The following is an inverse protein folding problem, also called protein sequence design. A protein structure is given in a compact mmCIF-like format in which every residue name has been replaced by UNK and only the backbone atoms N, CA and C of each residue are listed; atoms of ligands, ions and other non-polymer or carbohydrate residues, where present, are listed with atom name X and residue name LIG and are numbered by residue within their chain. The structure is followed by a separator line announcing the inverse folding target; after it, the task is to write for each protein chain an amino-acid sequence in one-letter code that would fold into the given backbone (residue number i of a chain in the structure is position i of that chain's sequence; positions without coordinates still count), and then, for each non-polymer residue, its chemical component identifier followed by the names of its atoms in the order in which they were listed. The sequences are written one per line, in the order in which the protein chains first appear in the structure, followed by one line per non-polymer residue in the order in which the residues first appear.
data_IF_781501075982
#
_entry.id   IF_781501075982
#
_cell.length_a   1.000
_cell.length_b   1.000
_cell.length_c   1.000
_cell.angle_alpha   90.00
_cell.angle_beta   90.00
_cell.angle_gamma   90.00
#
_symmetry.space_group_name_H-M   'P 1'
#
loop_
_entity.id
_entity.type
_entity.pdbx_description
1 polymer ?
#
# COMPACT_ATOMS: atom_id res chain seq x y z
N UNK A 1 12.39 1.45 0.21
CA UNK A 1 11.45 1.31 0.89
C UNK A 1 10.31 2.16 -0.57
N UNK A 2 9.18 2.50 0.06
CA UNK A 2 8.08 2.67 -0.67
C UNK A 2 8.10 4.06 -1.53
N UNK A 3 8.91 5.42 -0.61
CA UNK A 3 9.07 6.22 -1.29
C UNK A 3 9.70 6.31 -2.81
N UNK A 4 10.55 5.24 -3.38
CA UNK A 4 11.41 5.62 -4.04
C UNK A 4 10.33 5.35 -5.51
N UNK A 5 9.19 4.59 -5.21
CA UNK A 5 8.45 3.93 -6.14
C UNK A 5 7.82 5.17 -6.97
N UNK A 6 7.59 6.23 -6.39
CA UNK A 6 6.65 7.54 -6.68
C UNK A 6 7.41 8.08 -7.99
N UNK A 7 8.77 8.60 -7.69
CA UNK A 7 9.87 8.97 -8.62
C UNK A 7 10.08 8.14 -9.67
N UNK A 8 10.01 6.92 -9.78
CA UNK A 8 10.35 5.80 -10.35
C UNK A 8 9.21 5.73 -11.50
N UNK A 9 7.93 5.84 -10.87
CA UNK A 9 6.33 5.67 -11.44
C UNK A 9 6.62 7.34 -12.37
N UNK A 10 6.63 8.04 -11.74
CA UNK A 10 6.57 9.28 -12.49
C UNK A 10 7.74 9.42 -13.94
N UNK A 11 8.73 8.63 -13.57
CA UNK A 11 9.96 8.47 -14.60
C UNK A 11 10.15 7.74 -15.55
N UNK A 12 8.75 6.86 -15.48
CA UNK A 12 8.29 5.55 -16.51
C UNK A 12 7.84 6.02 -17.72
N UNK A 13 8.91 5.80 -18.59
CA UNK A 13 8.93 6.26 -19.92
C UNK A 13 7.82 5.34 -20.61
N UNK A 14 7.56 4.37 -20.37
CA UNK A 14 6.56 3.06 -21.36
C UNK A 14 5.45 2.70 -20.42
N UNK A 15 4.19 2.63 -20.43
CA UNK A 15 3.15 1.69 -20.28
C UNK A 15 3.44 0.61 -19.32
N UNK A 16 4.95 -0.38 -19.93
CA UNK A 16 4.85 -1.69 -19.60
C UNK A 16 5.78 -1.47 -17.45
N UNK A 17 6.86 -0.79 -18.04
CA UNK A 17 7.73 -0.18 -16.81
C UNK A 17 6.89 0.44 -16.02
N UNK A 18 5.36 1.14 -16.75
CA UNK A 18 4.27 2.06 -15.65
C UNK A 18 3.62 0.88 -14.68
N UNK A 19 3.21 -0.16 -15.40
CA UNK A 19 2.30 -1.32 -14.71
C UNK A 19 3.17 -2.14 -14.17
N UNK A 20 4.47 -2.25 -14.13
CA UNK A 20 5.20 -3.00 -13.76
C UNK A 20 5.25 -2.38 -12.30
N UNK A 21 5.97 -1.47 -11.90
CA UNK A 21 6.20 -0.63 -10.69
C UNK A 21 4.92 -0.24 -10.17
N UNK A 22 3.71 -0.02 -10.18
CA UNK A 22 2.45 -0.12 -9.60
C UNK A 22 2.16 -1.15 -8.91
N UNK A 23 2.38 -2.13 -9.75
CA UNK A 23 2.17 -3.29 -9.17
C UNK A 23 3.15 -4.21 -8.12
N UNK A 24 4.47 -3.75 -8.18
CA UNK A 24 5.32 -3.67 -7.03
C UNK A 24 5.12 -2.81 -5.53
N UNK A 25 4.93 -1.62 -5.72
CA UNK A 25 4.64 -0.61 -4.90
C UNK A 25 3.16 -0.85 -4.24
N UNK A 26 2.46 -1.37 -5.12
CA UNK A 26 1.11 -1.91 -4.71
C UNK A 26 1.08 -3.33 -3.94
N UNK A 27 1.65 -4.34 -4.33
CA UNK A 27 2.16 -5.09 -3.54
C UNK A 27 2.72 -4.87 -2.08
N UNK A 28 3.81 -4.24 -1.92
CA UNK A 28 4.72 -3.35 -1.09
C UNK A 28 3.87 -2.89 -0.15
N UNK A 29 2.88 -2.26 -0.86
CA UNK A 29 1.98 -0.99 0.58
C UNK A 29 1.16 -2.13 1.14
N UNK A 30 0.47 -2.86 0.64
CA UNK A 30 -0.50 -4.12 0.85
C UNK A 30 -0.01 -4.53 1.88
N UNK A 31 1.67 -5.17 1.84
CA UNK A 31 1.98 -5.96 2.84
C UNK A 31 2.86 -4.97 4.35
N UNK A 32 3.32 -4.12 3.94
CA UNK A 32 3.79 -3.07 4.87
C UNK A 32 2.66 -2.56 5.73
N UNK A 33 1.24 -2.89 5.48
CA UNK A 33 -0.16 -2.49 6.27
C UNK A 33 0.09 -3.69 7.48
N UNK A 34 0.97 -4.31 7.87
CA UNK A 34 1.15 -5.82 8.85
C UNK A 34 1.85 -4.78 9.34
N UNK A 35 3.01 -3.63 9.66
CA UNK A 35 3.55 -3.30 10.28
C UNK A 35 2.59 -2.52 11.30
N UNK A 36 1.42 -2.12 10.96
CA UNK A 36 0.37 -1.40 12.03
C UNK A 36 -0.15 -2.02 12.79
N UNK A 37 0.43 -3.21 12.91
CA UNK A 37 -0.41 -4.78 13.64
C UNK A 37 0.02 -4.67 15.35
N UNK A 38 -0.50 -5.05 16.37
CA UNK A 38 0.40 -5.17 17.40
C UNK A 38 1.26 -6.87 17.42
N UNK A 39 2.23 -7.15 18.13
CA UNK A 39 2.62 -8.02 18.09
C UNK A 39 2.40 -9.20 18.59
N UNK A 40 1.02 -8.96 18.91
CA UNK A 40 0.30 -10.29 19.40
C UNK A 40 -0.40 -11.38 18.49
N UNK A 41 -0.61 -11.21 17.64
CA UNK A 41 -1.23 -11.90 16.83
C UNK A 41 -0.61 -12.74 16.08
N UNK A 42 -0.51 -14.14 16.61
CA UNK A 42 -0.06 -15.20 15.69
C UNK A 42 -0.41 -15.79 14.29
N UNK A 43 -1.24 -14.55 13.41
CA UNK A 43 -1.70 -15.43 12.44
C UNK A 43 -0.93 -14.93 11.38
N UNK A 44 -0.07 -15.71 10.51
CA UNK A 44 0.53 -15.66 9.46
C UNK A 44 -0.39 -15.57 8.31
N UNK A 45 -0.52 -14.28 7.55
CA UNK A 45 -1.58 -14.04 6.46
C UNK A 45 -0.57 -14.83 5.21
N UNK A 46 -1.39 -15.63 4.27
CA UNK A 46 -0.74 -16.34 3.16
C UNK A 46 -0.90 -15.71 1.98
N UNK A 47 -1.91 -14.78 1.78
CA UNK A 47 -1.94 -13.80 0.60
C UNK A 47 -2.23 -12.25 0.46
N UNK A 48 -2.39 -12.03 0.02
CA UNK A 48 -2.51 -10.18 -0.32
C UNK A 48 -3.88 -9.72 0.36
N UNK A 49 -5.03 -10.91 -0.06
CA UNK A 49 -6.26 -10.36 0.19
C UNK A 49 -6.29 -10.92 1.74
N UNK A 50 -5.80 -11.48 2.76
CA UNK A 50 -5.52 -11.69 3.87
C UNK A 50 -5.23 -10.53 4.42
N UNK A 51 -4.18 -10.06 3.91
CA UNK A 51 -3.30 -8.90 4.19
C UNK A 51 -4.97 -7.62 4.43
N UNK A 52 -5.30 -7.68 3.49
CA UNK A 52 -6.02 -6.54 3.15
C UNK A 52 -7.07 -6.70 4.41
N UNK A 53 -7.58 -7.85 4.38
CA UNK A 53 -9.15 -8.27 4.79
C UNK A 53 -8.74 -8.08 6.57
N UNK A 54 -7.67 -8.10 7.00
CA UNK A 54 -7.36 -7.71 8.31
C UNK A 54 -7.16 -6.68 9.13
N UNK A 55 -6.61 -5.64 7.91
CA UNK A 55 -6.82 -4.20 7.69
C UNK A 55 -7.54 -3.51 7.99
N UNK A 56 -8.52 -4.27 6.98
CA UNK A 56 -9.90 -3.69 7.16
C UNK A 56 -11.03 -3.58 8.15
N UNK A 57 -10.59 -4.70 9.44
CA UNK A 57 -11.19 -4.63 10.63
C UNK A 57 -10.30 -3.88 11.62
N UNK A 58 -9.25 -3.71 11.40
CA UNK A 58 -8.56 -2.77 11.96
C UNK A 58 -8.55 -0.91 11.67
N UNK A 59 -8.61 -0.87 10.41
CA UNK A 59 -8.74 0.40 9.96
C UNK A 59 -9.84 0.69 8.95
N UNK A 60 -11.29 0.45 9.09
CA UNK A 60 -12.25 0.31 8.28
C UNK A 60 -12.31 1.98 7.65
N UNK A 61 -12.04 2.65 8.32
CA UNK A 61 -11.70 4.04 7.28
C UNK A 61 -11.02 4.42 5.72
N UNK A 62 -10.02 2.89 6.56
CA UNK A 62 -8.98 3.31 5.14
C UNK A 62 -9.04 2.10 4.06
N UNK A 63 -9.63 0.85 4.26
CA UNK A 63 -9.93 -0.20 3.69
C UNK A 63 -10.37 0.07 1.99
N UNK A 64 -11.27 1.51 1.60
CA UNK A 64 -11.41 1.36 0.12
C UNK A 64 -9.87 2.12 -0.40
N UNK A 65 -9.09 2.56 0.34
CA UNK A 65 -7.79 3.08 -0.06
C UNK A 65 -6.89 2.13 -0.43
N UNK A 66 -6.98 1.14 0.53
CA UNK A 66 -6.07 -0.40 0.69
C UNK A 66 -6.83 -1.12 -0.86
N UNK A 67 -8.24 -1.19 -0.88
CA UNK A 67 -8.72 -2.20 -1.93
C UNK A 67 -8.23 -1.60 -3.42
N UNK A 68 -8.12 -0.23 -3.31
CA UNK A 68 -7.30 0.64 -4.62
C UNK A 68 -6.05 -0.36 -5.14
N UNK A 69 -5.10 -0.23 -3.63
CA UNK A 69 -3.94 -1.08 -4.48
C UNK A 69 -4.04 -2.99 -4.26
N UNK A 70 -4.73 -3.30 -3.07
CA UNK A 70 -5.05 -5.00 -3.67
C UNK A 70 -5.25 -4.99 -5.40
N UNK A 71 -5.78 -4.33 -5.60
CA UNK A 71 -6.47 -4.29 -7.02
C UNK A 71 -5.29 -4.27 -8.10
N UNK A 72 -4.96 -3.39 -8.20
CA UNK A 72 -3.50 -2.93 -9.01
C UNK A 72 -1.91 -3.52 -9.05
N UNK A 73 -2.19 -4.51 -7.88
CA UNK A 73 -1.28 -5.79 -7.43
C UNK A 73 -1.20 -6.59 -8.43
N UNK A 74 -2.64 -7.05 -8.93
CA UNK A 74 -3.17 -8.16 -9.76
C UNK A 74 -3.14 -7.24 -11.23
N UNK A 75 -3.52 -6.22 -11.20
CA UNK A 75 -4.10 -6.12 -13.18
C UNK A 75 -3.77 -3.97 -12.67
N UNK A 76 -3.39 -3.82 -12.73
CA UNK A 76 -2.16 -1.91 -13.10
C UNK A 76 -2.93 -1.12 -13.91
N UNK A 77 -4.02 -0.56 -13.85
CA UNK A 77 -4.76 0.52 -14.89
C UNK A 77 -4.99 1.74 -14.77
N UNK A 78 -4.44 2.36 -13.67
CA UNK A 78 -4.55 3.75 -13.18
C UNK A 78 -3.45 4.60 -14.03
N UNK A 79 -3.42 5.45 -14.51
CA UNK A 79 -2.59 6.49 -14.83
C UNK A 79 -1.60 6.87 -13.27
N UNK A 80 -0.39 6.47 -13.76
CA UNK A 80 0.91 6.74 -13.15
C UNK A 80 0.40 8.35 -12.12
N UNK A 81 0.37 9.32 -12.42
CA UNK A 81 -0.30 10.62 -11.17
C UNK A 81 -1.14 10.27 -10.17
N UNK A 82 -2.21 9.67 -10.78
CA UNK A 82 -3.15 9.22 -10.21
C UNK A 82 -3.05 8.54 -8.89
N UNK A 83 -2.11 7.26 -9.31
CA UNK A 83 -1.61 5.96 -8.53
C UNK A 83 -0.35 6.72 -7.46
N UNK A 84 0.46 7.49 -7.89
CA UNK A 84 1.23 8.57 -6.85
C UNK A 84 0.74 9.27 -6.14
N UNK A 85 -0.35 10.02 -6.29
CA UNK A 85 -0.96 10.82 -5.80
C UNK A 85 -1.88 10.03 -3.83
N UNK A 86 -2.39 8.73 -4.75
CA UNK A 86 -3.19 8.10 -3.57
C UNK A 86 -1.86 7.57 -2.80
N UNK A 87 -0.62 7.34 -3.50
CA UNK A 87 0.72 6.42 -2.55
C UNK A 87 1.12 7.24 -1.97
N UNK A 88 1.44 8.08 -1.96
CA UNK A 88 2.42 9.55 -1.41
C UNK A 88 0.86 9.87 -0.30
N UNK A 89 -0.39 10.02 -0.40
CA UNK A 89 -1.29 9.98 0.62
C UNK A 89 -1.31 9.18 1.65
N UNK A 90 -1.41 7.74 1.26
CA UNK A 90 -1.49 6.49 1.95
C UNK A 90 -0.34 6.56 2.63
N UNK A 91 1.03 6.32 2.40
CA UNK A 91 1.82 6.48 2.58
C UNK A 91 2.57 7.42 3.42
N UNK A 92 2.18 8.69 3.89
CA UNK A 92 1.52 9.65 4.64
C UNK A 92 1.21 9.36 5.61
N UNK A 93 -0.30 9.19 5.83
CA UNK A 93 -0.97 8.78 6.32
C UNK A 93 -0.24 7.98 7.62
N UNK A 94 0.08 6.37 7.13
CA UNK A 94 0.36 5.45 7.70
C UNK A 94 1.48 5.76 8.47
N UNK A 95 2.76 6.65 8.04
CA UNK A 95 3.98 7.13 8.78
C UNK A 95 3.18 8.15 10.09
N UNK A 96 2.40 8.53 9.60
CA UNK A 96 1.67 9.46 11.09
C UNK A 96 1.25 8.82 12.15
N UNK A 97 0.55 7.68 11.80
CA UNK A 97 -0.20 6.67 12.58
C UNK A 97 0.83 6.03 13.43
N UNK A 98 2.28 5.29 12.57
CA UNK A 98 2.70 4.59 13.60
C UNK A 98 3.78 5.54 14.36
N UNK A 99 3.97 6.95 14.04
CA UNK A 99 4.59 7.61 15.18
C UNK A 99 3.25 7.63 16.20
N UNK A 100 2.07 7.97 15.75
CA UNK A 100 1.14 8.51 16.86
C UNK A 100 1.07 7.00 18.11
N UNK A 101 1.36 6.08 17.70
CA UNK A 101 1.21 4.36 18.18
C UNK A 101 2.66 4.58 18.75
N UNK A 102 3.37 4.87 18.32
CA UNK A 102 4.69 4.50 19.14
C UNK A 102 5.28 5.82 19.63
N UNK A 103 4.66 6.99 20.28
CA UNK A 103 4.07 7.98 21.48
C UNK A 103 3.34 7.39 22.35
N UNK A 104 2.09 6.38 22.40
CA UNK A 104 1.26 5.96 22.98
C UNK A 104 1.64 4.64 24.06
#
# INVERSE_FOLDING_TARGET
MLQGYAARIAGAQDQHTLRRLQKEAARKLVWATHVLRSVSDGYWQETLEDYASHFASLCPGKAEELAFFLEHARNPWAPGNVFNAKLLQFTGWMQHTQRAQACA
#
